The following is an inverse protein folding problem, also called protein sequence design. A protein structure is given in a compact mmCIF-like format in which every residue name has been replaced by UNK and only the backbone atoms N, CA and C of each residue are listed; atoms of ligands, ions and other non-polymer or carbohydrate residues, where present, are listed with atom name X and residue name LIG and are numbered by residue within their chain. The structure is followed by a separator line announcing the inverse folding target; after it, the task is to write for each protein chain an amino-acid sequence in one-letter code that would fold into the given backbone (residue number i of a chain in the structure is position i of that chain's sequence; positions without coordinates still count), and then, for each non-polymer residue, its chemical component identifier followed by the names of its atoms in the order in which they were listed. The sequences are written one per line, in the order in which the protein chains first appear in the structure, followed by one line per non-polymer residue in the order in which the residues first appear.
data_IF_652970735248
#
_entry.id   IF_652970735248
#
_cell.length_a   1.000
_cell.length_b   1.000
_cell.length_c   1.000
_cell.angle_alpha   90.00
_cell.angle_beta   90.00
_cell.angle_gamma   90.00
#
_symmetry.space_group_name_H-M   'P 1'
#
loop_
_entity.id
_entity.type
_entity.pdbx_description
1 polymer ?
#
# COMPACT_ATOMS: atom_id res chain seq x y z
N UNK A 1 -19.00 7.51 16.13
CA UNK A 1 -19.10 6.64 14.68
C UNK A 1 -20.11 6.10 13.99
N UNK A 2 -21.32 5.55 15.49
CA UNK A 2 -22.90 5.60 15.18
C UNK A 2 -23.81 6.55 15.30
N UNK A 3 -23.17 7.25 15.68
CA UNK A 3 -24.36 8.93 15.08
C UNK A 3 -23.99 9.12 13.81
N UNK A 4 -23.13 8.91 13.40
CA UNK A 4 -22.42 9.33 11.85
C UNK A 4 -23.28 8.16 10.66
N UNK A 5 -23.13 7.45 11.11
CA UNK A 5 -24.34 6.38 10.33
C UNK A 5 -25.34 6.75 10.22
N UNK A 6 -26.40 6.69 11.31
CA UNK A 6 -27.38 7.01 12.15
C UNK A 6 -27.70 8.60 10.87
N UNK A 7 -26.99 9.23 10.48
CA UNK A 7 -27.37 10.76 9.81
C UNK A 7 -27.47 10.25 8.44
N UNK A 8 -26.80 10.14 7.98
CA UNK A 8 -26.47 9.94 6.14
C UNK A 8 -27.92 8.85 5.77
N UNK A 9 -28.87 8.18 6.55
CA UNK A 9 -29.05 7.19 6.15
C UNK A 9 -31.33 8.14 6.27
N UNK A 10 -31.18 9.35 6.56
CA UNK A 10 -32.65 10.10 6.69
C UNK A 10 -32.54 10.91 5.75
N UNK A 11 -32.51 10.43 4.79
CA UNK A 11 -33.58 11.02 3.82
C UNK A 11 -34.75 10.48 3.70
N UNK A 12 -36.28 11.11 3.74
CA UNK A 12 -37.74 10.44 3.86
C UNK A 12 -38.28 10.28 2.54
N UNK A 13 -38.77 9.17 2.33
CA UNK A 13 -40.05 8.98 1.69
C UNK A 13 -41.31 8.38 2.06
N UNK A 14 -41.84 8.99 1.87
CA UNK A 14 -43.66 8.69 2.73
C UNK A 14 -44.09 7.95 1.82
N UNK A 15 -44.41 6.69 2.23
CA UNK A 15 -45.05 4.94 1.93
C UNK A 15 -44.49 3.93 2.24
N UNK A 16 -45.07 3.23 2.89
CA UNK A 16 -44.78 1.55 3.21
C UNK A 16 -43.26 1.27 4.19
N UNK A 17 -43.07 -0.02 4.71
CA UNK A 17 -42.09 0.17 5.40
C UNK A 17 -40.89 0.24 4.62
N UNK A 18 -40.28 1.63 4.47
CA UNK A 18 -39.46 1.77 3.60
C UNK A 18 -37.74 0.32 3.59
N UNK A 19 -37.50 0.66 2.60
CA UNK A 19 -36.16 -0.59 2.39
C UNK A 19 -35.27 0.08 4.11
N UNK A 20 -35.41 1.33 4.25
CA UNK A 20 -34.31 1.62 5.41
C UNK A 20 -35.30 1.10 6.34
N UNK A 21 -36.18 1.04 7.18
CA UNK A 21 -36.65 0.92 8.42
C UNK A 21 -36.23 -1.10 8.24
N UNK A 22 -36.51 -1.17 7.22
CA UNK A 22 -35.78 -3.37 7.02
C UNK A 22 -33.97 -3.46 7.17
N UNK A 23 -33.44 -2.25 7.38
CA UNK A 23 -31.91 -1.74 7.02
C UNK A 23 -31.76 -1.71 8.60
N UNK A 24 -32.83 -0.55 9.24
CA UNK A 24 -32.33 -0.69 10.44
C UNK A 24 -32.92 -1.12 11.27
N UNK A 25 -33.81 -2.39 10.88
CA UNK A 25 -34.32 -3.43 12.11
C UNK A 25 -32.80 -4.42 11.92
N UNK A 26 -32.33 -4.82 10.88
CA UNK A 26 -31.42 -5.47 10.50
C UNK A 26 -30.20 -5.44 11.23
N UNK A 27 -30.03 -4.01 11.51
CA UNK A 27 -28.29 -3.49 11.89
C UNK A 27 -28.86 -3.34 13.19
N UNK A 28 -30.28 -3.16 14.00
CA UNK A 28 -30.25 -2.87 15.33
C UNK A 28 -30.70 -4.69 16.01
N UNK A 29 -30.64 -5.56 15.17
CA UNK A 29 -30.35 -7.16 15.64
C UNK A 29 -29.38 -7.66 15.49
N UNK A 30 -28.39 -6.62 14.17
CA UNK A 30 -26.90 -7.39 14.17
C UNK A 30 -26.40 -6.44 15.73
N UNK A 31 -26.03 -5.34 16.00
CA UNK A 31 -25.97 -4.89 16.81
C UNK A 31 -25.93 -5.45 18.27
N UNK A 32 -27.59 -5.43 18.75
CA UNK A 32 -27.87 -5.83 19.99
C UNK A 32 -27.49 -7.16 20.15
N UNK A 33 -27.02 -8.29 19.29
CA UNK A 33 -26.39 -9.41 19.65
C UNK A 33 -24.67 -9.23 19.44
N UNK A 34 -24.10 -8.02 19.03
CA UNK A 34 -22.68 -8.14 19.46
C UNK A 34 -22.24 -7.09 21.23
N UNK A 35 -21.37 -8.11 21.30
CA UNK A 35 -20.93 -7.56 23.05
C UNK A 35 -20.16 -6.14 22.54
N UNK A 36 -21.01 -4.87 22.88
CA UNK A 36 -20.39 -3.83 22.88
C UNK A 36 -18.85 -3.22 23.16
N UNK A 37 -18.68 -4.35 24.53
CA UNK A 37 -17.06 -4.28 25.38
C UNK A 37 -16.34 -4.63 24.27
N UNK A 38 -16.43 -5.45 23.59
CA UNK A 38 -15.39 -6.31 22.64
C UNK A 38 -15.24 -4.97 21.30
N UNK A 39 -16.62 -4.23 20.92
CA UNK A 39 -16.58 -3.46 19.60
C UNK A 39 -15.86 -2.21 20.41
N UNK A 40 -16.19 -1.84 21.77
CA UNK A 40 -15.15 -0.86 22.11
C UNK A 40 -13.86 -0.65 22.40
N UNK A 41 -13.52 -1.85 22.36
CA UNK A 41 -12.09 -2.48 22.85
C UNK A 41 -11.86 -2.42 21.21
N UNK A 42 -11.81 -2.92 20.66
CA UNK A 42 -10.91 -3.13 19.55
C UNK A 42 -11.27 -1.89 18.81
N UNK A 43 -11.77 -0.51 18.99
CA UNK A 43 -12.05 1.28 18.12
C UNK A 43 -10.93 1.27 18.89
N UNK A 44 -11.07 1.33 20.76
CA UNK A 44 -10.02 1.94 21.51
C UNK A 44 -8.83 1.16 20.82
N UNK A 45 -8.71 0.35 20.41
CA UNK A 45 -7.04 -0.15 20.41
C UNK A 45 -6.67 0.26 18.70
N UNK A 46 -7.92 0.62 17.98
CA UNK A 46 -7.34 0.73 16.46
C UNK A 46 -7.17 2.54 16.34
N UNK A 47 -7.79 3.40 17.11
CA UNK A 47 -7.75 4.50 17.10
C UNK A 47 -6.44 4.98 17.84
N UNK A 48 -6.05 4.14 18.87
CA UNK A 48 -5.10 4.69 19.75
C UNK A 48 -3.62 3.87 19.12
N UNK A 49 -3.53 3.14 17.81
CA UNK A 49 -2.30 2.43 17.32
C UNK A 49 -1.63 3.59 16.66
N UNK A 50 -0.66 3.42 16.84
CA UNK A 50 0.48 3.93 16.17
C UNK A 50 1.72 3.23 15.52
N UNK A 51 2.42 4.15 14.81
CA UNK A 51 3.42 2.95 13.87
C UNK A 51 4.30 3.12 15.12
N UNK A 52 5.08 4.39 15.54
CA UNK A 52 5.85 3.78 17.12
C UNK A 52 7.40 3.09 16.46
N UNK A 53 8.16 2.21 17.03
CA UNK A 53 9.48 1.63 16.72
C UNK A 53 9.01 0.22 15.60
N UNK A 54 7.81 0.29 15.13
CA UNK A 54 7.33 -0.89 14.02
C UNK A 54 8.17 -0.15 12.71
N UNK A 55 8.26 -0.73 12.10
CA UNK A 55 8.42 -1.11 10.69
C UNK A 55 7.26 -0.70 10.41
N UNK A 56 6.78 0.12 8.83
CA UNK A 56 5.71 0.23 7.85
C UNK A 56 5.04 -0.87 7.49
N UNK A 57 6.02 -1.70 7.16
CA UNK A 57 5.14 -2.90 7.06
C UNK A 57 4.65 -3.92 8.28
N UNK A 58 5.18 -4.10 9.70
CA UNK A 58 4.94 -4.59 10.87
C UNK A 58 3.48 -3.92 11.23
N UNK A 59 3.50 -2.44 11.30
CA UNK A 59 2.57 -2.37 11.76
C UNK A 59 1.46 -2.03 10.77
N UNK A 60 1.56 -1.98 9.55
CA UNK A 60 0.06 -2.24 8.38
C UNK A 60 -0.16 -3.76 8.52
N UNK A 61 0.57 -4.77 8.94
CA UNK A 61 0.10 -6.03 9.40
C UNK A 61 -0.99 -6.25 10.61
N UNK A 62 -0.36 -5.58 11.44
CA UNK A 62 -1.00 -5.02 12.63
C UNK A 62 -2.43 -4.53 12.45
N UNK A 63 -1.89 -3.05 12.08
CA UNK A 63 -3.07 -2.49 11.92
C UNK A 63 -4.45 -3.46 10.86
N UNK A 64 -3.76 -3.78 10.34
CA UNK A 64 -4.79 -4.80 9.31
C UNK A 64 -5.48 -6.16 9.90
N UNK A 65 -4.86 -6.47 10.84
CA UNK A 65 -5.52 -7.35 11.56
C UNK A 65 -6.70 -7.08 12.39
N UNK A 66 -6.78 -6.07 13.15
CA UNK A 66 -7.25 -5.22 13.91
C UNK A 66 -8.29 -4.76 13.26
N UNK A 67 -8.33 -4.26 11.57
CA UNK A 67 -9.45 -4.32 10.86
C UNK A 67 -10.30 -5.03 10.48
N UNK A 68 -9.67 -6.40 10.45
CA UNK A 68 -10.33 -7.52 10.09
C UNK A 68 -11.23 -8.18 11.19
N UNK A 69 -10.56 -7.82 12.35
CA UNK A 69 -11.01 -8.56 13.33
C UNK A 69 -12.47 -7.88 13.77
N UNK A 70 -12.26 -6.14 13.59
CA UNK A 70 -13.38 -5.42 13.66
C UNK A 70 -14.42 -5.52 12.71
N UNK A 71 -14.16 -6.00 11.42
CA UNK A 71 -15.02 -6.21 10.64
C UNK A 71 -15.99 -7.40 10.44
N UNK A 72 -14.67 -8.64 10.85
CA UNK A 72 -15.28 -10.00 11.52
C UNK A 72 -17.09 -9.59 12.90
N UNK A 73 -16.38 -8.55 13.79
CA UNK A 73 -17.29 -8.54 14.53
C UNK A 73 -18.24 -7.98 14.33
N UNK A 74 -18.03 -6.89 13.46
CA UNK A 74 -19.83 -5.64 12.97
C UNK A 74 -20.37 -6.29 11.78
N UNK A 75 -19.84 -7.69 11.33
CA UNK A 75 -20.91 -8.36 10.32
C UNK A 75 -22.04 -7.18 9.62
N UNK A 76 -21.01 -6.55 8.73
CA UNK A 76 -22.06 -5.54 8.23
C UNK A 76 -23.13 -6.58 7.54
N UNK A 77 -24.38 -6.00 7.87
CA UNK A 77 -25.98 -6.63 6.87
C UNK A 77 -25.28 -6.53 5.30
N UNK A 78 -25.05 -7.54 4.55
CA UNK A 78 -25.28 -7.60 3.08
C UNK A 78 -26.38 -6.69 2.62
N UNK A 79 -25.98 -5.27 2.48
CA UNK A 79 -27.07 -4.32 1.57
C UNK A 79 -26.76 -4.63 0.44
N UNK A 80 -27.95 -3.81 -0.60
CA UNK A 80 -28.68 -4.26 -1.54
C UNK A 80 -27.65 -2.93 -2.46
N UNK A 81 -27.38 -3.53 -3.60
CA UNK A 81 -26.12 -3.22 -4.27
C UNK A 81 -26.05 -1.03 -4.59
N UNK A 82 -27.04 -0.35 -4.57
CA UNK A 82 -26.80 0.84 -4.64
C UNK A 82 -26.39 1.80 -3.47
N UNK A 83 -26.61 1.30 -2.21
CA UNK A 83 -26.00 1.88 -0.62
C UNK A 83 -24.56 0.80 -0.25
N UNK A 84 -24.52 -0.01 -0.82
CA UNK A 84 -23.16 -0.88 -0.69
C UNK A 84 -21.86 -0.24 -1.18
N UNK A 85 -21.58 0.40 -2.10
CA UNK A 85 -20.31 1.01 -2.59
C UNK A 85 -19.85 2.70 -2.51
N UNK A 86 -20.72 2.95 -1.77
CA UNK A 86 -20.48 4.28 -1.15
C UNK A 86 -19.69 4.22 0.42
N UNK A 87 -20.75 3.21 0.80
CA UNK A 87 -20.60 2.69 2.55
C UNK A 87 -19.40 1.83 1.96
N UNK A 88 -18.65 1.34 1.47
CA UNK A 88 -17.30 0.95 1.31
C UNK A 88 -16.45 1.59 0.99
N UNK A 89 -16.56 2.82 -0.31
CA UNK A 89 -15.32 3.64 0.05
C UNK A 89 -15.14 4.79 1.11
N UNK A 90 -16.26 4.88 1.61
CA UNK A 90 -16.39 5.44 3.47
C UNK A 90 -15.29 4.86 3.94
N UNK A 91 -15.50 3.11 3.99
CA UNK A 91 -14.65 2.76 4.77
C UNK A 91 -13.63 2.31 4.75
N UNK A 92 -13.09 2.49 3.26
CA UNK A 92 -11.65 2.84 2.79
C UNK A 92 -10.86 4.06 2.96
N UNK A 93 -11.77 4.69 2.81
CA UNK A 93 -11.38 6.71 3.38
C UNK A 93 -10.81 6.32 4.55
N UNK A 94 -12.11 6.18 5.51
CA UNK A 94 -11.53 5.45 7.03
C UNK A 94 -10.07 5.40 7.61
N UNK A 95 -10.12 3.86 6.83
CA UNK A 95 -8.97 3.56 6.58
C UNK A 95 -7.37 3.88 6.62
N UNK A 96 -8.26 4.46 5.11
CA UNK A 96 -6.77 5.15 4.70
C UNK A 96 -6.15 6.42 5.85
N UNK A 97 -7.21 6.70 5.99
CA UNK A 97 -6.93 8.06 7.04
C UNK A 97 -6.20 7.65 8.14
N UNK A 98 -7.10 6.56 8.73
CA UNK A 98 -6.19 5.92 9.92
C UNK A 98 -5.26 5.76 9.52
N UNK A 99 -4.47 5.11 8.94
CA UNK A 99 -3.17 4.63 8.25
C UNK A 99 -2.57 5.65 8.34
N UNK A 100 -2.42 7.12 7.34
CA UNK A 100 -1.89 8.29 7.49
C UNK A 100 -1.68 9.01 9.00
N UNK A 101 -2.33 9.11 9.53
CA UNK A 101 -2.47 9.70 10.63
C UNK A 101 -1.81 8.80 11.63
N UNK A 102 -1.83 7.51 11.75
CA UNK A 102 -0.62 7.03 12.65
C UNK A 102 0.98 6.74 12.23
N UNK A 103 0.98 6.73 11.08
CA UNK A 103 2.34 6.81 10.66
C UNK A 103 2.98 7.64 11.65
N UNK A 104 4.49 7.64 11.51
CA UNK A 104 5.75 8.29 12.43
C UNK A 104 5.89 9.64 11.37
N UNK A 105 6.20 10.98 12.31
CA UNK A 105 6.76 11.90 11.75
C UNK A 105 7.23 12.66 10.52
N UNK A 106 8.34 11.56 10.29
CA UNK A 106 9.01 11.21 9.40
C UNK A 106 8.88 10.99 8.10
N UNK A 107 7.59 10.80 7.90
CA UNK A 107 6.78 10.36 6.63
C UNK A 107 6.14 11.59 6.17
N UNK A 108 5.52 12.48 7.10
CA UNK A 108 4.91 14.32 6.85
C UNK A 108 5.03 14.31 5.54
N UNK A 109 6.04 14.30 4.85
CA UNK A 109 6.26 14.96 3.05
C UNK A 109 5.80 13.64 2.59
N UNK A 110 5.95 12.53 2.61
CA UNK A 110 5.27 11.39 1.71
C UNK A 110 3.42 11.50 2.26
N UNK A 111 2.92 11.89 3.19
CA UNK A 111 1.51 11.64 3.36
C UNK A 111 1.38 13.46 2.77
N UNK A 112 1.91 13.91 2.86
CA UNK A 112 1.22 15.67 2.12
C UNK A 112 0.85 14.92 0.55
N UNK A 113 1.99 14.07 0.33
CA UNK A 113 2.00 14.02 -1.59
C UNK A 113 0.83 13.17 -1.56
N UNK A 114 0.43 12.10 -0.56
CA UNK A 114 -0.60 10.98 -0.63
C UNK A 114 -1.99 11.80 -1.17
N UNK A 115 -2.03 12.68 0.35
CA UNK A 115 -3.25 13.31 0.20
C UNK A 115 -3.31 15.05 -0.83
N UNK A 116 -2.71 15.18 -1.51
CA UNK A 116 -2.89 16.51 -2.75
C UNK A 116 -3.23 15.64 -3.83
N UNK A 117 -3.12 13.84 -3.95
CA UNK A 117 -3.58 13.24 -5.21
C UNK A 117 -5.66 13.46 -5.58
N UNK A 118 -5.86 13.49 -6.50
CA UNK A 118 -6.55 14.00 -6.87
C UNK A 118 -8.07 12.58 -6.83
N UNK A 119 -7.41 11.57 -6.87
CA UNK A 119 -8.06 10.35 -6.21
C UNK A 119 -8.10 9.76 -5.51
N UNK A 120 -8.72 9.50 -4.58
CA UNK A 120 -8.58 8.49 -3.48
C UNK A 120 -7.77 7.16 -3.29
N UNK A 121 -6.67 7.29 -3.02
CA UNK A 121 -6.04 5.77 -2.96
C UNK A 121 -6.57 4.40 -2.16
N UNK A 122 -6.30 3.35 -2.76
CA UNK A 122 -6.56 2.40 -1.93
C UNK A 122 -5.23 2.32 -1.08
N UNK A 123 -6.24 1.92 0.95
CA UNK A 123 -5.21 0.94 1.73
C UNK A 123 -3.45 0.39 0.92
N UNK A 124 -3.89 -0.49 0.45
CA UNK A 124 -2.79 -1.20 -0.03
C UNK A 124 -1.61 -0.15 -0.98
N UNK A 125 -2.37 0.79 -2.22
CA UNK A 125 -1.45 1.38 -2.32
C UNK A 125 -0.64 2.20 -1.84
N UNK A 126 -1.64 2.58 -0.49
CA UNK A 126 -0.81 3.77 -0.08
C UNK A 126 0.46 3.21 0.93
N UNK A 127 0.17 1.83 1.41
CA UNK A 127 1.21 0.90 2.13
C UNK A 127 2.00 1.06 0.80
N UNK A 128 2.06 0.59 -0.42
CA UNK A 128 3.38 0.41 -1.23
C UNK A 128 4.11 1.48 -1.03
N UNK A 129 3.38 2.88 -1.69
CA UNK A 129 4.18 3.98 -1.41
C UNK A 129 5.22 4.49 -0.33
N UNK A 130 4.47 4.20 0.68
CA UNK A 130 5.16 4.34 2.21
C UNK A 130 6.04 3.40 2.13
N UNK A 131 6.32 2.20 2.27
CA UNK A 131 6.67 0.78 2.64
C UNK A 131 8.47 0.93 1.47
N UNK A 132 7.94 1.54 0.38
CA UNK A 132 9.21 1.98 -0.59
C UNK A 132 10.30 3.38 -0.44
N UNK A 133 9.24 4.19 0.18
CA UNK A 133 9.55 5.44 0.84
C UNK A 133 10.79 5.29 2.16
N UNK A 134 10.08 4.13 2.99
CA UNK A 134 11.11 3.70 4.09
C UNK A 134 12.28 2.69 3.80
N UNK A 135 12.16 2.01 2.65
CA UNK A 135 13.61 1.54 2.14
C UNK A 135 14.46 2.20 1.90
N UNK A 136 13.86 3.38 0.73
CA UNK A 136 14.63 4.58 0.27
C UNK A 136 15.15 5.34 1.89
N UNK A 137 14.79 5.29 2.30
CA UNK A 137 15.51 6.29 3.64
C UNK A 137 16.29 5.62 4.76
N UNK A 138 16.27 4.15 4.66
CA UNK A 138 17.00 3.38 5.43
C UNK A 138 18.29 3.48 4.66
N UNK A 139 18.64 3.37 2.61
CA UNK A 139 19.67 3.54 1.91
C UNK A 139 20.22 5.29 2.25
N UNK A 140 19.37 6.38 2.20
CA UNK A 140 19.50 7.31 2.32
C UNK A 140 20.33 8.09 3.61
N UNK A 141 20.29 7.25 4.82
CA UNK A 141 20.99 7.66 6.01
C UNK A 141 22.47 6.79 5.94
N UNK A 142 23.20 6.34 4.69
CA UNK A 142 24.08 6.32 4.56
C UNK A 142 24.47 6.86 2.77
N UNK A 143 25.00 8.58 2.84
CA UNK A 143 25.58 9.06 1.51
C UNK A 143 24.60 9.31 0.67
N UNK A 144 23.77 10.56 0.71
CA UNK A 144 23.25 11.38 -0.44
C UNK A 144 24.25 12.11 -1.21
N UNK A 145 25.52 11.04 -2.00
CA UNK A 145 25.37 11.24 -2.87
C UNK A 145 24.84 10.93 -4.17
N UNK A 146 24.97 11.89 -5.11
CA UNK A 146 24.16 12.06 -6.21
C UNK A 146 24.37 10.88 -7.15
N UNK A 147 24.54 9.54 -6.85
CA UNK A 147 25.02 8.66 -7.93
C UNK A 147 24.51 7.54 -8.19
N UNK A 148 23.14 7.26 -7.98
CA UNK A 148 22.09 6.42 -8.30
C UNK A 148 21.59 6.58 -9.84
N UNK A 149 21.59 7.67 -10.42
CA UNK A 149 21.94 7.59 -11.57
C UNK A 149 23.08 7.00 -12.25
N UNK A 150 22.83 6.19 -12.84
CA UNK A 150 23.91 5.53 -13.29
C UNK A 150 24.08 6.33 -14.85
N UNK A 151 25.75 6.02 -14.98
CA UNK A 151 26.29 6.74 -16.05
C UNK A 151 25.46 6.95 -17.20
N UNK A 152 24.66 7.87 -17.92
CA UNK A 152 24.43 7.53 -19.02
C UNK A 152 25.48 7.27 -20.42
N UNK A 153 24.83 6.55 -21.19
CA UNK A 153 26.05 5.85 -22.21
C UNK A 153 26.89 6.73 -23.02
N UNK A 154 28.39 6.33 -23.15
CA UNK A 154 28.75 7.79 -23.66
C UNK A 154 27.94 8.50 -25.68
N UNK A 155 27.41 7.54 -25.97
CA UNK A 155 26.93 7.54 -27.34
C UNK A 155 25.09 8.62 -26.25
N UNK A 156 24.96 8.71 -25.50
CA UNK A 156 23.44 9.39 -25.22
C UNK A 156 24.61 10.66 -24.69
N UNK A 157 25.49 10.96 -24.12
CA UNK A 157 25.85 11.88 -23.43
C UNK A 157 26.81 12.65 -24.85
N UNK A 158 26.72 12.42 -26.13
CA UNK A 158 26.97 12.90 -27.04
C UNK A 158 25.79 13.97 -27.73
N UNK A 159 24.89 12.91 -27.62
CA UNK A 159 23.60 13.46 -27.69
C UNK A 159 23.19 14.48 -27.22
N UNK A 160 23.34 14.35 -26.11
CA UNK A 160 22.74 15.56 -24.84
C UNK A 160 23.63 17.16 -24.83
N UNK A 161 24.86 16.31 -25.14
CA UNK A 161 25.78 17.46 -24.36
C UNK A 161 25.84 19.10 -25.29
N UNK A 162 24.90 19.09 -26.35
CA UNK A 162 24.39 20.41 -26.56
C UNK A 162 23.22 21.31 -26.29
N UNK A 163 23.12 20.30 -24.92
CA UNK A 163 21.72 21.20 -24.32
C UNK A 163 22.11 21.35 -22.72
N UNK A 164 22.74 20.22 -22.16
CA UNK A 164 22.93 20.63 -21.14
C UNK A 164 24.72 20.47 -20.32
N UNK A 165 25.50 21.37 -21.50
CA UNK A 165 26.84 21.74 -20.93
C UNK A 165 27.66 21.14 -19.69
N UNK A 166 27.62 19.85 -19.77
CA UNK A 166 28.67 18.87 -19.16
C UNK A 166 30.22 19.14 -19.27
N UNK A 167 30.76 19.54 -18.19
CA UNK A 167 32.16 19.97 -18.41
C UNK A 167 32.90 18.02 -18.53
N UNK A 168 33.50 18.02 -19.42
CA UNK A 168 34.46 16.69 -19.63
C UNK A 168 35.51 16.83 -18.26
N UNK A 169 35.68 16.69 -17.36
CA UNK A 169 36.79 16.88 -16.28
C UNK A 169 37.31 14.95 -16.48
N UNK A 170 38.56 15.25 -16.77
CA UNK A 170 39.37 14.79 -17.52
C UNK A 170 39.72 13.50 -15.99
N UNK A 171 39.67 12.10 -16.77
CA UNK A 171 40.25 11.20 -15.83
C UNK A 171 38.93 10.19 -14.79
N UNK A 172 38.44 9.71 -15.73
CA UNK A 172 37.56 8.74 -14.70
C UNK A 172 38.12 7.71 -14.21
N UNK A 173 38.46 6.83 -13.19
CA UNK A 173 39.11 5.61 -12.93
C UNK A 173 37.88 4.59 -13.68
N UNK A 174 38.56 4.02 -13.66
CA UNK A 174 37.62 2.35 -14.48
C UNK A 174 36.30 2.27 -13.14
N UNK A 175 35.53 2.32 -13.79
CA UNK A 175 34.23 2.05 -12.88
C UNK A 175 33.96 0.56 -12.89
N UNK A 176 33.96 -0.15 -12.05
CA UNK A 176 34.72 -2.14 -11.42
C UNK A 176 33.13 -2.06 -12.06
N UNK A 177 32.09 -1.21 -11.51
CA UNK A 177 30.70 -2.00 -11.65
C UNK A 177 30.43 -2.18 -13.37
N UNK A 178 30.78 -0.73 -13.51
CA UNK A 178 30.11 -0.34 -15.70
C UNK A 178 30.81 -2.14 -16.29
N UNK A 179 32.31 -2.70 -16.09
CA UNK A 179 32.61 -3.17 -16.43
C UNK A 179 32.11 -4.39 -16.51
N UNK A 180 31.49 -5.03 -15.22
CA UNK A 180 31.13 -6.36 -15.18
C UNK A 180 29.23 -5.79 -16.13
N UNK A 181 28.77 -4.50 -15.90
CA UNK A 181 27.64 -4.79 -16.56
C UNK A 181 27.41 -4.82 -17.98
N UNK A 182 28.39 -4.55 -18.78
CA UNK A 182 29.32 -4.97 -19.98
C UNK A 182 29.28 -5.94 -20.33
N UNK A 183 29.11 -7.01 -19.60
CA UNK A 183 29.07 -8.70 -19.85
C UNK A 183 28.06 -8.88 -20.68
N UNK A 184 27.99 -9.43 -22.24
CA UNK A 184 27.11 -9.62 -22.74
C UNK A 184 26.59 -11.19 -22.17
N UNK A 185 25.72 -11.63 -21.45
CA UNK A 185 25.34 -12.98 -21.04
C UNK A 185 25.41 -13.78 -21.65
N UNK A 186 26.54 -14.68 -21.69
CA UNK A 186 26.61 -16.21 -22.86
C UNK A 186 25.39 -16.49 -23.32
N UNK A 187 25.53 -16.97 -24.32
CA UNK A 187 24.06 -17.69 -24.82
C UNK A 187 23.88 -18.96 -24.41
N UNK A 188 22.73 -19.06 -23.28
CA UNK A 188 22.35 -20.07 -23.04
C UNK A 188 22.58 -21.79 -23.77
N UNK A 189 23.57 -22.69 -23.28
CA UNK A 189 23.61 -23.61 -24.06
C UNK A 189 22.00 -24.22 -23.11
N UNK A 190 21.13 -24.49 -24.07
CA UNK A 190 19.79 -25.36 -23.91
C UNK A 190 20.06 -26.62 -23.95
N UNK A 191 19.79 -27.08 -22.66
CA UNK A 191 20.18 -28.73 -21.90
C UNK A 191 19.16 -29.27 -22.87
N UNK A 192 19.68 -30.31 -23.80
CA UNK A 192 18.97 -31.30 -24.41
C UNK A 192 18.58 -32.23 -23.95
N UNK A 193 18.65 -32.28 -22.70
CA UNK A 193 18.17 -33.09 -21.20
C UNK A 193 16.45 -33.75 -21.66
N UNK A 194 16.53 -35.02 -22.30
CA UNK A 194 14.72 -34.84 -21.80
C UNK A 194 15.07 -36.84 -21.02
N UNK A 195 14.70 -36.47 -20.15
CA UNK A 195 13.97 -37.87 -19.36
C UNK A 195 12.82 -38.90 -20.00
N UNK A 196 13.13 -39.49 -20.11
CA UNK A 196 12.58 -41.03 -20.01
C UNK A 196 11.78 -42.02 -19.04
N UNK A 197 11.62 -41.09 -17.96
CA UNK A 197 10.47 -42.05 -17.08
C UNK A 197 10.78 -41.13 -15.86
N UNK A 198 9.31 -41.24 -15.67
CA UNK A 198 8.65 -40.64 -14.48
C UNK A 198 9.39 -40.68 -12.81
N UNK A 199 10.52 -39.82 -12.29
CA UNK A 199 10.76 -39.26 -11.55
C UNK A 199 12.31 -38.90 -11.26
N UNK A 200 12.57 -39.01 -12.78
CA UNK A 200 13.98 -38.44 -12.50
C UNK A 200 14.37 -37.06 -12.18
N UNK A 201 15.57 -37.13 -11.30
CA UNK A 201 15.74 -35.42 -10.98
C UNK A 201 16.63 -34.92 -12.06
N UNK A 202 15.82 -33.92 -12.62
CA UNK A 202 16.96 -32.78 -13.38
C UNK A 202 17.25 -31.94 -12.78
N UNK A 203 18.18 -31.23 -13.07
CA UNK A 203 19.21 -30.61 -12.64
C UNK A 203 18.94 -29.36 -13.46
N UNK A 204 18.24 -28.37 -12.65
CA UNK A 204 17.68 -27.06 -13.60
C UNK A 204 18.85 -25.74 -12.92
N UNK A 205 19.53 -25.25 -13.49
CA UNK A 205 20.40 -24.47 -13.29
C UNK A 205 19.58 -22.72 -13.36
N UNK A 206 19.41 -22.39 -11.86
CA UNK A 206 18.38 -21.42 -11.84
C UNK A 206 19.15 -19.90 -11.57
#
# INVERSE_FOLDING_TARGET
MLRVLGKVLVKKTSHGLSFNELCLAKLKETYDKLDGSIIFNLLHKIHGFKQGELTVSEYYLKLNSLWREFDIMTKLPKFSYATREDVLKHNQLMKLMQLLMSLNEVFQPIRSILLSKENLLDVKDAFAIVSKEESHRGIASSSFSSSGLGHPSDQAVDVLQSDLKFTKDSYISPCDICHKAKQTREQFLLSDHKTTVIGELVHIDL
#
